data_IF_304610389360
#
_entry.id   IF_304610389360
#
_cell.length_a   1.000
_cell.length_b   1.000
_cell.length_c   1.000
_cell.angle_alpha   90.00
_cell.angle_beta   90.00
_cell.angle_gamma   90.00
#
_symmetry.space_group_name_H-M   'P 1'
#
loop_
_entity.id
_entity.type
_entity.pdbx_description
1 polymer ?
#
# COMPACT_ATOMS: atom_id res chain seq x y z
N UNK A 1 10.39 33.77 -2.43
CA UNK A 1 11.80 33.11 -3.28
C UNK A 1 11.01 32.98 -4.57
N UNK A 2 11.88 33.70 -5.55
CA UNK A 2 11.87 33.25 -6.39
C UNK A 2 12.45 32.01 -7.39
N UNK A 3 11.53 31.09 -7.68
CA UNK A 3 12.35 29.18 -7.53
C UNK A 3 13.32 29.40 -9.18
N UNK A 4 13.02 30.53 -9.55
CA UNK A 4 13.63 30.75 -11.13
C UNK A 4 15.62 31.00 -10.67
N UNK A 5 15.38 32.03 -9.87
CA UNK A 5 16.45 32.41 -9.61
C UNK A 5 17.73 31.17 -9.13
N UNK A 6 16.73 30.88 -7.79
CA UNK A 6 17.72 29.59 -7.01
C UNK A 6 18.20 28.55 -8.00
N UNK A 7 17.05 28.12 -8.70
CA UNK A 7 17.54 26.79 -10.02
C UNK A 7 18.79 27.57 -10.35
N UNK A 8 18.43 28.30 -11.36
CA UNK A 8 19.75 29.18 -12.07
C UNK A 8 21.15 28.82 -11.04
N UNK A 9 21.45 29.51 -9.77
CA UNK A 9 22.40 29.41 -8.94
C UNK A 9 23.00 28.00 -8.85
N UNK A 10 21.74 26.88 -8.65
CA UNK A 10 22.15 25.52 -8.20
C UNK A 10 22.70 25.22 -9.51
N UNK A 11 22.30 25.19 -10.42
CA UNK A 11 22.90 24.68 -11.89
C UNK A 11 24.73 25.10 -12.07
N UNK A 12 24.83 26.47 -11.72
CA UNK A 12 25.74 27.02 -11.34
C UNK A 12 26.98 26.92 -10.71
N UNK A 13 26.30 26.33 -9.44
CA UNK A 13 27.52 25.92 -7.92
C UNK A 13 27.57 24.11 -8.36
N UNK A 14 26.82 23.21 -9.31
CA UNK A 14 26.80 22.08 -8.75
C UNK A 14 27.79 22.26 -10.51
N UNK A 15 28.06 22.78 -10.87
CA UNK A 15 28.93 23.08 -12.50
C UNK A 15 30.46 23.32 -11.50
N UNK A 16 30.65 23.44 -10.49
CA UNK A 16 31.71 24.36 -10.10
C UNK A 16 33.13 23.16 -9.64
N UNK A 17 33.99 23.44 -10.10
CA UNK A 17 35.34 22.51 -9.63
C UNK A 17 35.96 22.03 -8.27
N UNK A 18 35.83 23.43 -7.69
CA UNK A 18 36.30 23.28 -6.58
C UNK A 18 35.14 24.41 -5.49
N UNK A 19 35.48 24.10 -4.66
CA UNK A 19 34.36 25.05 -3.23
C UNK A 19 34.65 26.20 -3.03
N UNK A 20 35.80 26.70 -3.69
CA UNK A 20 36.63 27.97 -3.69
C UNK A 20 35.48 28.50 -4.93
N UNK A 21 35.63 27.59 -6.02
CA UNK A 21 34.59 28.71 -7.45
C UNK A 21 33.23 29.02 -6.87
N UNK A 22 32.93 27.91 -6.16
CA UNK A 22 31.38 27.96 -5.76
C UNK A 22 31.02 29.03 -4.72
N UNK A 23 31.92 29.14 -3.74
CA UNK A 23 31.84 30.44 -3.20
C UNK A 23 32.17 31.39 -3.39
N UNK A 24 33.30 31.75 -4.38
CA UNK A 24 33.40 32.70 -5.22
C UNK A 24 32.18 33.28 -6.26
N UNK A 25 31.64 32.50 -6.76
CA UNK A 25 30.44 32.79 -8.00
C UNK A 25 29.43 32.91 -7.21
N UNK A 26 29.19 32.24 -6.04
CA UNK A 26 27.83 32.35 -4.84
C UNK A 26 27.88 34.03 -4.24
N UNK A 27 29.06 34.28 -3.78
CA UNK A 27 29.28 35.93 -3.38
C UNK A 27 28.99 36.85 -4.19
N UNK A 28 29.07 36.86 -5.86
CA UNK A 28 28.57 37.77 -6.79
C UNK A 28 26.57 37.15 -7.06
N UNK A 29 26.30 36.38 -6.85
CA UNK A 29 24.96 35.83 -6.99
C UNK A 29 24.38 36.60 -5.24
N UNK A 30 24.67 36.50 -4.06
CA UNK A 30 24.50 36.85 -2.66
C UNK A 30 25.06 38.90 -3.11
N UNK A 31 25.42 39.18 -3.78
CA UNK A 31 25.63 40.59 -3.98
C UNK A 31 24.41 41.13 -4.90
N UNK A 32 24.21 40.40 -5.90
CA UNK A 32 22.79 41.13 -6.34
C UNK A 32 21.58 40.72 -6.28
N UNK A 33 21.68 39.49 -5.05
CA UNK A 33 20.24 38.88 -4.40
C UNK A 33 20.36 38.62 -2.80
N UNK A 34 20.88 39.83 -2.14
CA UNK A 34 21.13 39.53 -1.05
C UNK A 34 20.27 39.10 0.07
N UNK A 35 18.97 38.62 -0.16
CA UNK A 35 17.60 37.52 0.30
C UNK A 35 17.87 36.57 0.00
N UNK A 36 18.84 35.89 -0.30
CA UNK A 36 19.05 34.71 -0.88
C UNK A 36 20.01 34.05 -0.02
N UNK A 37 21.09 34.98 0.12
CA UNK A 37 22.26 34.46 1.07
C UNK A 37 22.62 33.55 1.61
N UNK A 38 21.42 33.14 2.99
CA UNK A 38 21.67 32.33 3.46
C UNK A 38 21.27 30.82 3.02
N UNK A 39 20.17 30.79 1.71
CA UNK A 39 20.06 29.34 1.93
C UNK A 39 21.22 28.99 0.15
N UNK A 40 21.72 30.22 -0.40
CA UNK A 40 22.79 29.66 -1.30
C UNK A 40 23.99 29.20 -0.31
N UNK A 41 24.61 30.00 0.52
CA UNK A 41 25.53 29.31 1.30
C UNK A 41 25.15 27.78 2.74
N UNK A 42 24.01 28.08 2.60
CA UNK A 42 23.16 26.54 3.13
C UNK A 42 23.79 25.00 2.07
N UNK A 43 23.40 25.67 1.06
CA UNK A 43 23.81 24.90 -0.40
C UNK A 43 25.26 24.62 -0.12
N UNK A 44 26.08 25.17 -0.54
CA UNK A 44 27.46 25.13 -0.56
C UNK A 44 28.27 24.69 0.53
N UNK A 45 28.11 24.58 2.19
CA UNK A 45 28.30 24.28 2.88
C UNK A 45 27.58 22.64 3.30
N UNK A 46 26.79 22.46 2.62
CA UNK A 46 26.16 21.01 3.13
C UNK A 46 25.64 20.89 4.61
N UNK A 47 25.24 22.23 5.03
CA UNK A 47 24.59 22.85 5.89
C UNK A 47 23.23 22.57 5.63
N UNK A 48 22.97 21.21 5.48
CA UNK A 48 21.53 20.93 5.87
C UNK A 48 20.65 21.96 6.64
N UNK A 49 19.73 22.86 6.61
CA UNK A 49 18.59 23.68 6.88
C UNK A 49 18.58 22.74 8.83
N UNK A 50 19.59 23.96 9.60
CA UNK A 50 19.42 23.15 11.40
C UNK A 50 17.91 23.45 11.23
N UNK A 51 17.24 21.85 11.33
CA UNK A 51 15.98 21.45 11.82
C UNK A 51 15.78 22.30 12.73
N UNK A 52 14.98 23.43 12.89
CA UNK A 52 14.05 24.02 14.15
C UNK A 52 13.58 23.26 15.17
N UNK A 53 13.60 22.29 14.69
CA UNK A 53 12.41 21.50 15.67
C UNK A 53 13.47 19.93 15.55
N UNK A 54 13.96 19.40 16.67
CA UNK A 54 14.76 18.41 17.21
C UNK A 54 13.77 16.92 16.90
N UNK A 55 14.04 15.78 17.02
CA UNK A 55 14.02 14.70 16.74
C UNK A 55 12.67 14.38 17.39
N UNK A 56 12.82 14.51 18.85
CA UNK A 56 12.04 13.94 19.72
C UNK A 56 10.19 15.49 19.87
N UNK A 57 10.79 16.43 19.55
CA UNK A 57 9.87 17.25 19.65
C UNK A 57 9.01 16.76 17.88
N UNK A 58 9.66 16.66 17.21
CA UNK A 58 8.84 16.01 15.57
C UNK A 58 7.98 14.51 16.03
N UNK A 59 8.46 14.11 16.81
CA UNK A 59 8.15 12.46 17.44
C UNK A 59 6.60 12.89 17.92
N UNK A 60 7.00 13.90 19.14
CA UNK A 60 6.22 14.36 20.01
C UNK A 60 4.39 15.03 19.35
N UNK A 61 5.01 15.57 18.09
CA UNK A 61 4.09 16.41 17.64
C UNK A 61 3.08 15.36 16.72
N UNK A 62 3.81 14.11 16.59
CA UNK A 62 3.68 13.26 15.26
C UNK A 62 2.48 12.64 16.63
N UNK A 63 3.04 12.37 17.52
CA UNK A 63 2.45 11.29 18.49
C UNK A 63 1.08 12.21 18.46
N UNK A 64 0.84 13.79 18.84
CA UNK A 64 -0.13 14.11 18.86
C UNK A 64 -1.14 14.43 17.76
N UNK A 65 -0.71 14.63 17.13
CA UNK A 65 -1.53 14.46 15.42
C UNK A 65 -2.19 12.93 15.51
N UNK A 66 -1.54 11.87 16.47
CA UNK A 66 -2.31 10.62 16.87
C UNK A 66 -2.94 10.59 16.93
N UNK A 67 -2.99 11.15 18.08
CA UNK A 67 -3.72 11.10 19.77
C UNK A 67 -4.78 11.89 19.31
N UNK A 68 -5.23 12.90 18.68
CA UNK A 68 -5.96 13.58 18.39
C UNK A 68 -6.38 15.02 19.79
N UNK A 69 -5.12 15.26 20.16
CA UNK A 69 -4.45 16.50 21.34
C UNK A 69 -4.33 17.40 20.46
N UNK A 70 -4.96 19.03 20.71
CA UNK A 70 -4.67 19.74 20.28
C UNK A 70 -3.22 20.60 19.91
N UNK A 71 -2.91 20.64 18.64
CA UNK A 71 -1.21 21.13 18.17
C UNK A 71 -1.61 22.77 17.71
N UNK A 72 -2.57 23.18 18.31
CA UNK A 72 -2.57 25.03 18.84
C UNK A 72 -1.67 25.59 19.53
N UNK A 73 -0.95 24.87 20.45
CA UNK A 73 -0.28 25.27 21.94
C UNK A 73 1.28 25.01 21.24
N UNK A 74 1.86 24.24 19.95
CA UNK A 74 3.21 23.96 19.45
C UNK A 74 3.76 25.43 19.17
N UNK A 75 4.52 25.93 19.79
CA UNK A 75 5.68 27.11 18.68
C UNK A 75 6.49 26.37 17.97
N UNK A 76 5.70 25.90 17.02
CA UNK A 76 6.79 25.87 15.72
C UNK A 76 6.15 26.81 14.69
N UNK A 77 6.51 28.10 14.41
CA UNK A 77 6.67 28.72 12.91
C UNK A 77 6.84 28.20 11.82
N UNK A 78 6.27 26.96 11.39
CA UNK A 78 6.48 26.66 10.02
C UNK A 78 4.97 25.78 9.87
N UNK A 79 4.52 26.75 8.98
CA UNK A 79 3.49 27.27 7.85
C UNK A 79 3.42 25.78 7.24
N UNK A 80 4.68 25.52 6.62
CA UNK A 80 4.72 23.62 5.99
C UNK A 80 4.02 22.74 6.93
N UNK A 81 4.71 22.69 7.89
CA UNK A 81 4.43 21.52 9.22
C UNK A 81 3.07 21.57 9.41
N UNK A 82 2.40 22.93 9.67
CA UNK A 82 1.28 23.09 10.52
C UNK A 82 0.32 22.11 9.27
N UNK A 83 0.62 22.61 7.84
CA UNK A 83 -0.35 22.36 6.79
C UNK A 83 -0.08 20.16 6.73
N UNK A 84 0.99 20.27 6.99
CA UNK A 84 1.12 18.75 7.00
C UNK A 84 0.61 17.72 8.32
N UNK A 85 0.57 18.44 9.23
CA UNK A 85 -0.42 17.99 10.31
C UNK A 85 -1.78 18.14 10.14
N UNK A 86 -2.38 19.23 9.95
CA UNK A 86 -3.66 19.07 9.40
C UNK A 86 -3.79 18.31 8.76
N UNK A 87 -3.24 18.05 7.75
CA UNK A 87 -3.83 17.06 6.54
C UNK A 87 -3.72 16.09 7.01
N UNK A 88 -2.80 15.34 7.97
CA UNK A 88 -2.78 14.09 9.01
C UNK A 88 -4.36 13.63 9.66
N UNK A 89 -5.10 14.95 10.45
CA UNK A 89 -5.83 15.04 11.32
C UNK A 89 -7.42 14.74 10.34
N UNK A 90 -7.24 15.67 9.36
CA UNK A 90 -8.21 15.25 8.59
C UNK A 90 -8.32 14.31 7.78
N UNK A 91 -7.29 13.81 7.25
CA UNK A 91 -7.86 12.06 6.82
C UNK A 91 -7.87 10.83 7.66
N UNK A 92 -7.84 11.36 8.81
CA UNK A 92 -8.44 10.30 9.79
C UNK A 92 -9.73 10.71 10.49
N UNK A 93 -10.41 11.67 10.19
CA UNK A 93 -11.68 12.41 10.89
C UNK A 93 -12.44 11.99 9.44
N UNK A 94 -12.16 11.70 8.15
CA UNK A 94 -12.75 10.98 7.23
C UNK A 94 -12.63 9.65 7.35
N UNK A 95 -11.79 9.13 8.08
CA UNK A 95 -11.85 7.58 8.14
C UNK A 95 -12.35 6.81 9.50
N UNK A 96 -12.99 7.68 10.32
CA UNK A 96 -13.06 7.59 11.44
C UNK A 96 -14.71 7.02 11.54
N UNK A 97 -15.53 6.82 10.53
CA UNK A 97 -16.93 6.53 10.18
C UNK A 97 -16.43 5.34 9.11
N UNK A 98 -15.70 4.51 9.35
CA UNK A 98 -15.63 3.10 9.25
C UNK A 98 -16.55 2.58 9.64
N UNK A 99 -17.80 2.16 9.15
CA UNK A 99 -18.77 1.12 9.29
C UNK A 99 -17.88 -0.01 10.31
N UNK A 100 -18.39 -0.89 11.10
CA UNK A 100 -17.90 -1.69 11.93
C UNK A 100 -17.61 -3.27 10.64
N UNK A 101 -16.22 -3.45 10.00
CA UNK A 101 -16.35 -4.51 9.28
C UNK A 101 -16.84 -5.50 9.65
N UNK A 102 -17.76 -6.03 8.96
CA UNK A 102 -18.64 -7.35 9.39
C UNK A 102 -17.33 -8.23 8.82
N UNK A 103 -17.24 -9.13 9.93
CA UNK A 103 -16.50 -10.59 9.43
C UNK A 103 -16.92 -12.13 9.82
N UNK A 104 -16.99 -12.58 9.05
CA UNK A 104 -17.26 -14.22 8.83
C UNK A 104 -16.38 -15.34 8.88
N UNK A 105 -16.83 -16.42 9.39
CA UNK A 105 -15.60 -17.59 9.27
C UNK A 105 -16.64 -18.22 8.64
N UNK A 106 -15.40 -18.80 7.84
CA UNK A 106 -15.81 -19.48 6.85
C UNK A 106 -14.39 -20.91 7.17
N UNK A 107 -14.89 -22.68 6.30
CA UNK A 107 -14.10 -22.82 6.23
C UNK A 107 -13.17 -23.63 5.45
N UNK A 108 -12.10 -23.63 4.83
CA UNK A 108 -11.40 -24.32 3.80
C UNK A 108 -12.37 -25.63 3.23
N UNK A 109 -12.81 -25.73 2.03
CA UNK A 109 -13.01 -26.46 1.34
C UNK A 109 -11.96 -28.04 0.93
N UNK A 110 -10.41 -27.60 1.12
CA UNK A 110 -9.94 -28.33 0.97
C UNK A 110 -9.53 -29.14 2.28
N UNK A 111 -9.40 -28.45 3.44
CA UNK A 111 -8.80 -29.12 4.41
C UNK A 111 -9.31 -28.47 5.82
N UNK A 112 -10.56 -27.79 5.86
CA UNK A 112 -11.47 -27.39 6.98
C UNK A 112 -11.37 -26.49 7.55
N UNK A 113 -9.74 -25.94 7.35
CA UNK A 113 -8.88 -24.91 8.03
C UNK A 113 -9.50 -23.67 8.11
N UNK A 114 -9.95 -22.77 9.38
CA UNK A 114 -11.28 -22.00 9.41
C UNK A 114 -10.30 -20.87 9.01
N UNK A 115 -11.23 -20.25 8.56
CA UNK A 115 -10.84 -18.70 8.23
C UNK A 115 -11.63 -17.46 8.47
N UNK A 116 -11.35 -16.57 9.09
CA UNK A 116 -11.96 -15.28 9.28
C UNK A 116 -11.67 -14.09 8.66
N UNK A 117 -12.52 -13.46 7.54
CA UNK A 117 -12.32 -12.45 7.01
C UNK A 117 -13.51 -11.79 7.02
N UNK A 118 -13.33 -10.76 5.95
CA UNK A 118 -14.61 -9.69 5.65
C UNK A 118 -15.32 -10.14 4.81
N UNK A 119 -16.67 -9.90 5.03
CA UNK A 119 -18.16 -10.59 4.03
C UNK A 119 -17.88 -10.15 2.90
N UNK A 120 -17.72 -9.22 2.34
CA UNK A 120 -16.71 -8.85 1.26
C UNK A 120 -15.85 -9.15 0.13
N UNK A 121 -14.91 -10.57 1.57
CA UNK A 121 -13.88 -11.43 0.65
C UNK A 121 -14.53 -12.26 -0.11
N UNK A 122 -13.91 -12.19 -1.74
CA UNK A 122 -14.18 -12.98 -2.26
C UNK A 122 -12.96 -13.88 -3.40
N UNK A 123 -12.14 -13.68 -2.87
CA UNK A 123 -10.73 -14.97 -3.12
C UNK A 123 -10.07 -14.68 -1.77
N UNK A 124 -9.76 -15.98 -1.77
CA UNK A 124 -8.75 -16.32 -0.49
C UNK A 124 -7.73 -17.20 -0.93
N UNK A 125 -6.44 -17.42 -0.32
CA UNK A 125 -5.76 -18.43 -0.50
C UNK A 125 -5.50 -19.45 1.23
N UNK A 126 -5.76 -20.81 1.39
CA UNK A 126 -5.92 -21.78 2.63
C UNK A 126 -4.43 -21.22 2.92
N UNK A 127 -4.80 -20.75 4.40
CA UNK A 127 -3.37 -20.40 5.48
C UNK A 127 -2.78 -19.22 5.17
N UNK A 128 -3.38 -18.08 3.84
CA UNK A 128 -2.81 -16.95 3.84
C UNK A 128 -3.75 -15.99 5.15
N UNK A 129 -3.53 -15.40 5.74
CA UNK A 129 -4.25 -14.13 6.83
C UNK A 129 -4.34 -13.13 6.57
N UNK A 130 -3.37 -12.21 5.89
CA UNK A 130 -3.93 -11.22 5.59
C UNK A 130 -2.65 -10.07 4.91
N UNK A 131 -2.04 -9.22 4.24
CA UNK A 131 -0.94 -8.58 3.71
C UNK A 131 0.05 -8.79 5.23
N UNK A 132 -0.48 -8.34 6.37
CA UNK A 132 0.30 -7.80 7.54
C UNK A 132 1.14 -8.91 7.88
N UNK A 133 -0.02 -10.25 8.11
CA UNK A 133 0.51 -11.69 8.63
C UNK A 133 1.02 -12.54 8.40
N UNK A 134 0.90 -12.53 6.26
CA UNK A 134 1.02 -13.43 5.71
C UNK A 134 0.66 -14.95 5.91
N UNK A 135 1.55 -15.89 5.62
CA UNK A 135 0.91 -16.90 5.84
C UNK A 135 1.27 -18.27 7.04
N UNK A 136 0.22 -18.27 8.05
CA UNK A 136 0.19 -19.26 9.03
C UNK A 136 0.38 -20.66 9.06
N UNK A 137 0.79 -21.45 7.62
CA UNK A 137 1.37 -22.51 7.23
C UNK A 137 0.70 -23.65 7.73
N UNK A 138 -0.78 -23.27 8.63
CA UNK A 138 -1.12 -24.43 8.55
C UNK A 138 -2.25 -24.27 7.77
N UNK A 139 -2.54 -23.59 6.95
CA UNK A 139 -3.49 -24.04 5.93
C UNK A 139 -2.71 -24.67 4.38
N UNK A 140 -4.00 -25.37 3.85
CA UNK A 140 -3.17 -26.03 2.39
C UNK A 140 -2.57 -25.73 1.55
N UNK A 141 -2.72 -24.01 1.56
CA UNK A 141 -2.26 -23.34 0.42
C UNK A 141 -2.58 -23.41 -1.21
N UNK A 142 -4.07 -24.23 -0.86
CA UNK A 142 -5.13 -24.16 -2.13
C UNK A 142 -5.82 -22.70 -2.25
N UNK A 143 -5.90 -22.58 -3.34
CA UNK A 143 -6.77 -21.17 -3.15
C UNK A 143 -8.55 -21.57 -3.32
N UNK A 144 -9.90 -20.69 -3.03
CA UNK A 144 -10.72 -20.92 -2.67
C UNK A 144 -11.65 -19.81 -2.73
N UNK A 145 -12.64 -20.01 -3.23
CA UNK A 145 -13.81 -18.50 -3.38
C UNK A 145 -14.51 -18.52 -1.87
N UNK A 146 -14.01 -17.39 -1.52
CA UNK A 146 -14.72 -17.18 -0.06
C UNK A 146 -16.34 -16.91 -0.09
N UNK A 147 -16.77 -16.48 -0.98
CA UNK A 147 -18.36 -16.35 -1.27
C UNK A 147 -19.12 -17.34 -1.49
N UNK A 148 -18.67 -18.27 -2.52
CA UNK A 148 -19.37 -19.71 -2.77
C UNK A 148 -18.59 -20.60 -1.87
N UNK A 149 -17.83 -20.97 -1.16
CA UNK A 149 -17.19 -22.11 -0.76
C UNK A 149 -16.39 -23.02 -1.67
N UNK A 150 -16.40 -22.34 -2.93
CA UNK A 150 -15.74 -23.14 -4.24
C UNK A 150 -14.13 -23.62 -3.82
N UNK A 151 -13.84 -24.60 -4.36
CA UNK A 151 -12.68 -25.28 -4.14
C UNK A 151 -11.92 -24.64 -5.66
N UNK A 152 -11.02 -24.12 -5.62
CA UNK A 152 -10.01 -23.45 -6.77
C UNK A 152 -8.56 -24.46 -6.93
N UNK A 153 -8.48 -24.73 -8.26
CA UNK A 153 -7.23 -25.73 -8.61
C UNK A 153 -5.82 -25.28 -8.18
N UNK A 154 -5.49 -24.13 -7.72
CA UNK A 154 -4.73 -23.43 -7.88
C UNK A 154 -4.03 -23.69 -6.67
N UNK A 155 -2.62 -24.14 -6.71
CA UNK A 155 -1.72 -24.59 -4.99
C UNK A 155 -0.27 -23.68 -5.50
N UNK A 156 -0.29 -22.94 -4.54
CA UNK A 156 0.81 -21.54 -3.81
C UNK A 156 2.28 -22.63 -3.76
N UNK A 157 2.25 -23.98 -3.32
CA UNK A 157 3.17 -24.45 -2.79
C UNK A 157 3.90 -25.13 -4.57
N UNK A 158 3.05 -25.64 -5.40
CA UNK A 158 3.73 -26.08 -6.81
C UNK A 158 4.61 -24.96 -7.53
N UNK A 159 4.79 -23.89 -7.21
CA UNK A 159 5.03 -22.83 -7.73
C UNK A 159 4.65 -22.23 -9.55
N UNK A 160 3.15 -22.90 -9.59
CA UNK A 160 3.11 -22.67 -10.94
C UNK A 160 2.34 -20.91 -11.06
N UNK A 161 2.58 -19.82 -9.92
CA UNK A 161 1.73 -18.55 -9.78
C UNK A 161 1.84 -17.56 -11.17
N UNK A 162 3.07 -18.37 -12.17
CA UNK A 162 2.86 -17.81 -13.65
C UNK A 162 2.11 -18.50 -14.55
N UNK A 163 1.87 -19.43 -14.59
CA UNK A 163 0.71 -19.62 -15.46
C UNK A 163 -0.93 -19.45 -15.69
N UNK A 164 -0.74 -18.21 -16.37
CA UNK A 164 -1.85 -17.94 -16.79
C UNK A 164 -3.73 -18.47 -16.50
N UNK A 165 -2.90 -19.93 -17.12
CA UNK A 165 -4.37 -20.76 -17.23
C UNK A 165 -4.70 -21.83 -15.95
N UNK A 166 -3.96 -21.28 -14.71
CA UNK A 166 -4.19 -21.44 -13.21
C UNK A 166 -4.93 -20.25 -12.33
N UNK A 167 -5.26 -19.26 -13.47
CA UNK A 167 -5.94 -17.64 -13.25
C UNK A 167 -7.46 -18.31 -14.02
N UNK A 168 -7.59 -19.05 -14.67
CA UNK A 168 -8.57 -19.44 -15.24
C UNK A 168 -9.11 -20.42 -14.86
N UNK A 169 -10.97 -20.66 -14.14
CA UNK A 169 -11.55 -21.16 -14.27
C UNK A 169 -12.44 -21.42 -15.25
N UNK A 170 -12.18 -22.47 -15.62
CA UNK A 170 -13.05 -23.61 -16.35
C UNK A 170 -13.61 -24.51 -16.05
N UNK A 171 -14.28 -25.02 -16.34
CA UNK A 171 -15.55 -26.49 -16.35
C UNK A 171 -14.18 -27.76 -16.42
N UNK A 172 -13.50 -27.60 -17.18
CA UNK A 172 -12.71 -28.23 -17.61
C UNK A 172 -11.32 -28.45 -16.86
N UNK A 173 -10.69 -28.08 -16.30
CA UNK A 173 -9.50 -27.71 -15.29
C UNK A 173 -10.38 -28.64 -13.65
N UNK A 174 -11.70 -28.13 -13.34
CA UNK A 174 -12.34 -28.43 -12.33
C UNK A 174 -12.83 -29.79 -12.26
N UNK A 175 -13.35 -30.47 -13.62
CA UNK A 175 -13.66 -31.81 -13.68
C UNK A 175 -12.43 -32.51 -14.27
N UNK A 176 -11.41 -32.34 -14.64
CA UNK A 176 -10.12 -33.19 -14.39
C UNK A 176 -9.83 -33.07 -13.09
N UNK A 177 -9.70 -32.06 -12.03
CA UNK A 177 -9.01 -32.24 -11.08
C UNK A 177 -9.95 -33.41 -10.14
N UNK A 178 -11.50 -33.41 -10.09
CA UNK A 178 -12.29 -33.96 -9.63
C UNK A 178 -11.90 -35.56 -10.27
N UNK A 179 -11.87 -35.90 -11.27
CA UNK A 179 -11.30 -37.38 -11.73
C UNK A 179 -10.08 -37.74 -11.18
N UNK A 180 -9.21 -36.76 -11.28
CA UNK A 180 -8.15 -36.99 -10.30
C UNK A 180 -8.26 -37.67 -9.03
N UNK A 181 -8.83 -37.01 -8.04
CA UNK A 181 -9.01 -37.34 -6.62
C UNK A 181 -10.12 -37.70 -6.23
N UNK A 182 -11.08 -38.92 -7.19
CA UNK A 182 -12.33 -39.87 -7.32
C UNK A 182 -13.23 -38.83 -6.81
N UNK A 183 -13.39 -37.88 -6.92
CA UNK A 183 -14.49 -36.94 -6.85
C UNK A 183 -15.65 -36.84 -7.59
N UNK A 184 -16.95 -37.00 -6.84
CA UNK A 184 -18.25 -36.50 -7.84
C UNK A 184 -18.47 -35.36 -8.28
N UNK A 185 -18.01 -34.69 -9.22
CA UNK A 185 -17.58 -33.06 -10.14
C UNK A 185 -19.05 -32.32 -9.36
N UNK A 186 -20.33 -32.96 -9.77
CA UNK A 186 -21.09 -31.91 -9.50
C UNK A 186 -22.02 -32.08 -8.31
N UNK A 187 -21.66 -32.97 -7.25
CA UNK A 187 -21.78 -33.09 -6.05
C UNK A 187 -20.67 -32.54 -4.59
N UNK A 188 -19.73 -32.92 -4.96
CA UNK A 188 -18.22 -32.92 -4.32
C UNK A 188 -17.49 -31.72 -4.71
N UNK A 189 -16.89 -31.64 -6.13
CA UNK A 189 -16.33 -30.66 -6.04
C UNK A 189 -16.94 -29.46 -6.69
N UNK A 190 -17.99 -28.97 -7.19
CA UNK A 190 -18.52 -27.93 -8.10
C UNK A 190 -19.86 -27.04 -7.28
N UNK A 191 -20.10 -27.93 -6.84
CA UNK A 191 -21.62 -27.25 -5.68
C UNK A 191 -22.68 -26.30 -6.44
N UNK A 192 -22.34 -26.37 -7.51
CA UNK A 192 -23.35 -25.56 -9.04
C UNK A 192 -24.43 -26.66 -9.03
N UNK A 193 -25.19 -27.26 -8.27
CA UNK A 193 -26.78 -27.86 -8.79
C UNK A 193 -27.48 -26.41 -9.88
N UNK A 194 -27.19 -26.23 -10.98
CA UNK A 194 -27.89 -25.93 -11.95
C UNK A 194 -28.80 -25.05 -11.39
N UNK A 195 -28.14 -23.25 -10.97
CA UNK A 195 -28.73 -22.08 -11.34
C UNK A 195 -28.83 -21.69 -12.47
N UNK A 196 -29.83 -22.66 -13.29
CA UNK A 196 -30.45 -22.38 -14.78
C UNK A 196 -31.00 -21.21 -14.89
N UNK A 197 -31.36 -20.32 -13.97
CA UNK A 197 -32.17 -19.28 -14.64
C UNK A 197 -31.50 -18.00 -14.44
N UNK A 198 -30.23 -17.28 -13.83
CA UNK A 198 -29.94 -16.67 -13.54
C UNK A 198 -27.78 -16.17 -13.48
N UNK A 199 -27.28 -16.06 -15.19
CA UNK A 199 -25.92 -15.61 -15.09
C UNK A 199 -25.05 -15.14 -13.92
N UNK A 200 -24.85 -16.56 -12.89
CA UNK A 200 -23.81 -16.37 -12.37
C UNK A 200 -22.07 -16.43 -13.02
N UNK A 201 -21.85 -15.92 -14.18
CA UNK A 201 -20.92 -15.61 -14.21
C UNK A 201 -20.39 -15.16 -13.46
N UNK A 202 -19.21 -16.30 -12.85
CA UNK A 202 -17.92 -15.50 -12.16
C UNK A 202 -16.68 -15.23 -12.57
N UNK A 203 -17.29 -13.80 -13.18
CA UNK A 203 -16.33 -12.91 -14.10
C UNK A 203 -15.23 -12.51 -13.09
N UNK A 204 -14.34 -12.93 -12.47
CA UNK A 204 -13.15 -12.17 -12.12
C UNK A 204 -13.34 -10.50 -12.79
N UNK A 205 -13.67 -9.59 -12.23
CA UNK A 205 -13.82 -8.32 -12.81
C UNK A 205 -12.08 -7.98 -13.59
N UNK A 206 -12.14 -8.00 -15.05
CA UNK A 206 -11.25 -8.02 -15.53
C UNK A 206 -9.75 -6.88 -14.49
N UNK A 207 -8.51 -7.45 -14.77
CA UNK A 207 -8.07 -7.50 -14.18
C UNK A 207 -7.13 -6.83 -15.26
N UNK A 208 -7.43 -5.47 -15.53
CA UNK A 208 -6.36 -4.53 -16.32
C UNK A 208 -4.85 -4.55 -16.49
N UNK A 209 -4.29 -5.68 -17.33
CA UNK A 209 -2.66 -5.64 -17.37
C UNK A 209 -2.86 -4.24 -17.50
N UNK A 210 -2.11 -3.57 -16.93
CA UNK A 210 -1.04 -2.36 -16.85
C UNK A 210 0.27 -3.54 -17.39
#
# INVERSE_FOLDING_TARGET
MDKDIFLQMRTIIDGSHTLLDAIHLSNRFCHKYPEQKEIIMSYIYGSKYTENVDLKTKQSLLNLAFHNQDIENTKIKDDIYDKALLRIQNNRQKNSSMKAIKTITKKCPHCFHALNAEESTTYVICGYINQTNGYDWYGCGKDWCFTCNKKLCKNWNDDYLQLLSNRKHNDTCCKEQATKNSLVYEEEYCGCVNIRNNSVLCLFPNYKQE
#
